data_IF_737816167350
#
_entry.id   IF_737816167350
#
_cell.length_a   1.000
_cell.length_b   1.000
_cell.length_c   1.000
_cell.angle_alpha   90.00
_cell.angle_beta   90.00
_cell.angle_gamma   90.00
#
_symmetry.space_group_name_H-M   'P 1'
#
loop_
_entity.id
_entity.type
_entity.pdbx_description
1 polymer ?
#
# COMPACT_ATOMS: atom_id res chain seq x y z
N UNK A 1 -5.18 9.06 -16.54
CA UNK A 1 -5.14 7.75 -16.22
C UNK A 1 -5.85 7.74 -15.22
N UNK A 2 -6.78 6.71 -14.74
CA UNK A 2 -7.48 7.12 -13.78
C UNK A 2 -6.87 6.07 -12.55
N UNK A 3 -6.30 7.03 -11.37
CA UNK A 3 -5.67 6.66 -10.05
C UNK A 3 -6.04 5.08 -9.37
N UNK A 4 -5.17 3.96 -9.43
CA UNK A 4 -5.85 2.98 -8.80
C UNK A 4 -6.54 2.75 -7.39
N UNK A 5 -7.51 2.08 -7.19
CA UNK A 5 -7.49 1.90 -5.44
C UNK A 5 -6.72 1.43 -4.77
N UNK A 6 -5.74 2.11 -3.70
CA UNK A 6 -4.79 1.49 -3.20
C UNK A 6 -5.51 0.52 -2.16
N UNK A 7 -4.86 -0.73 -1.21
CA UNK A 7 -5.07 -1.78 -0.43
C UNK A 7 -4.70 -0.54 0.63
N UNK A 8 -4.95 -1.14 2.18
CA UNK A 8 -5.00 -0.70 3.24
C UNK A 8 -4.42 -1.51 3.45
N UNK A 9 -4.08 -1.43 5.38
CA UNK A 9 -3.78 -1.72 6.42
C UNK A 9 -4.14 -1.58 7.86
N UNK A 10 -4.32 -2.06 8.53
CA UNK A 10 -4.83 -1.41 10.04
C UNK A 10 -4.08 -1.56 10.38
N UNK A 11 -3.61 -0.91 11.31
CA UNK A 11 -2.22 -0.90 12.68
C UNK A 11 -2.18 0.18 13.48
N UNK A 12 -2.34 -0.19 14.65
CA UNK A 12 -2.11 0.73 15.27
C UNK A 12 -3.18 1.44 16.13
N UNK A 13 -4.00 0.56 15.13
CA UNK A 13 -5.91 1.33 15.24
C UNK A 13 -5.95 2.64 14.35
N UNK A 14 -4.95 2.25 13.49
CA UNK A 14 -5.09 3.21 12.43
C UNK A 14 -4.96 2.50 10.73
N UNK A 15 -5.81 3.27 10.16
CA UNK A 15 -5.75 2.80 8.54
C UNK A 15 -4.71 3.60 7.99
N UNK A 16 -3.96 2.82 7.61
CA UNK A 16 -2.65 3.37 6.53
C UNK A 16 -3.05 3.00 4.97
N UNK A 17 -2.38 3.48 3.78
CA UNK A 17 -2.74 3.07 2.76
C UNK A 17 -1.28 1.87 2.76
N UNK A 18 -1.34 1.12 1.90
CA UNK A 18 -0.25 0.29 1.42
C UNK A 18 0.56 1.00 -0.05
N UNK A 19 1.47 1.49 0.40
CA UNK A 19 2.41 1.98 -0.33
C UNK A 19 3.25 1.16 -1.43
N UNK A 20 3.79 0.04 -0.94
CA UNK A 20 4.53 -0.71 -1.39
C UNK A 20 4.98 -1.94 -1.06
N UNK A 21 5.20 -3.19 -1.86
CA UNK A 21 5.86 -4.46 -0.59
C UNK A 21 7.45 -4.73 -1.74
N UNK A 22 8.19 -5.69 -0.60
CA UNK A 22 9.36 -5.83 -1.13
C UNK A 22 8.98 -7.28 -2.13
N UNK A 23 8.17 -7.95 -2.08
CA UNK A 23 7.59 -8.89 -2.62
C UNK A 23 6.12 -9.03 -2.88
N UNK A 24 5.27 -9.47 -3.55
CA UNK A 24 3.94 -9.58 -3.97
C UNK A 24 3.18 -10.12 -2.82
N UNK A 25 2.20 -9.06 -2.45
CA UNK A 25 1.80 -9.83 -1.04
C UNK A 25 0.19 -10.27 -1.97
N UNK A 26 0.46 -11.27 -2.17
CA UNK A 26 -0.74 -11.97 -3.02
C UNK A 26 -1.82 -12.45 -2.01
N UNK A 27 -3.03 -12.23 -2.38
CA UNK A 27 -4.05 -13.00 -1.64
C UNK A 27 -4.46 -14.19 -2.76
N UNK A 28 -4.84 -15.27 -2.52
CA UNK A 28 -4.49 -16.64 -3.09
C UNK A 28 -5.86 -16.51 -3.29
N UNK A 29 -6.29 -17.32 -4.45
CA UNK A 29 -7.69 -18.14 -4.52
C UNK A 29 -7.93 -18.65 -3.23
N UNK A 30 -7.64 -19.04 -2.38
CA UNK A 30 -7.98 -19.61 -1.19
C UNK A 30 -8.76 -18.72 -0.39
N UNK A 31 -9.03 -17.82 -0.57
CA UNK A 31 -9.90 -16.45 0.11
C UNK A 31 -11.17 -16.70 -0.63
N UNK A 32 -11.77 -17.61 -1.24
CA UNK A 32 -12.98 -18.31 -1.76
C UNK A 32 -13.73 -17.26 -2.55
N UNK A 33 -13.52 -15.41 -2.58
CA UNK A 33 -14.11 -14.48 -3.85
C UNK A 33 -13.37 -14.90 -5.20
N UNK A 34 -14.45 -15.00 -6.52
CA UNK A 34 -13.82 -14.56 -7.50
C UNK A 34 -13.90 -13.54 -7.73
N UNK A 35 -13.08 -12.71 -8.81
CA UNK A 35 -12.74 -11.37 -9.10
C UNK A 35 -13.60 -11.05 -9.85
N UNK A 36 -14.19 -10.28 -10.22
CA UNK A 36 -15.28 -9.55 -11.52
C UNK A 36 -14.63 -9.56 -12.61
N UNK A 37 -15.11 -9.87 -13.67
CA UNK A 37 -14.68 -9.85 -14.99
C UNK A 37 -14.64 -8.65 -15.70
N UNK A 38 -14.82 -7.60 -15.51
CA UNK A 38 -15.09 -5.99 -15.87
C UNK A 38 -14.53 -4.76 -14.53
N UNK A 39 -13.35 -5.30 -13.99
CA UNK A 39 -12.64 -4.11 -13.40
C UNK A 39 -13.09 -2.89 -14.22
N UNK A 40 -13.29 -2.36 -12.91
CA UNK A 40 -13.35 -0.84 -12.80
C UNK A 40 -11.77 -0.52 -13.57
N UNK A 41 -11.68 0.98 -14.10
CA UNK A 41 -10.75 1.69 -14.36
C UNK A 41 -9.62 1.75 -13.30
N UNK A 42 -10.33 2.17 -12.27
CA UNK A 42 -9.83 2.61 -11.06
C UNK A 42 -9.24 1.14 -9.88
N UNK A 43 -9.42 -0.37 -10.60
CA UNK A 43 -9.32 -1.41 -9.94
C UNK A 43 -9.09 -2.70 -11.16
N UNK A 44 -7.81 -2.77 -11.79
CA UNK A 44 -7.89 -3.48 -13.12
C UNK A 44 -7.72 -5.00 -12.11
N UNK A 45 -7.15 -5.35 -10.88
CA UNK A 45 -7.13 -6.69 -10.56
C UNK A 45 -8.48 -7.48 -10.65
N UNK A 46 -9.67 -6.68 -10.49
CA UNK A 46 -11.05 -7.31 -10.23
C UNK A 46 -11.24 -7.35 -8.91
N UNK A 47 -10.12 -6.81 -7.62
CA UNK A 47 -10.22 -6.85 -6.47
C UNK A 47 -9.69 -5.63 -5.61
N UNK A 48 -9.85 -5.50 -4.54
CA UNK A 48 -9.22 -4.50 -3.17
C UNK A 48 -8.93 -5.60 -2.08
N UNK A 49 -7.84 -5.24 -1.72
CA UNK A 49 -7.89 -5.86 -0.70
C UNK A 49 -7.59 -5.13 0.75
N UNK A 50 -7.45 -5.72 1.94
CA UNK A 50 -7.38 -5.13 3.07
C UNK A 50 -6.34 -5.36 4.11
N UNK A 51 -5.49 -5.37 4.57
CA UNK A 51 -4.43 -6.13 5.90
C UNK A 51 -4.64 -5.67 6.66
N UNK A 52 -4.81 -6.35 7.85
CA UNK A 52 -4.64 -6.38 9.33
C UNK A 52 -3.67 -6.81 10.64
N UNK A 53 -2.70 -6.06 11.08
CA UNK A 53 -2.18 -6.27 11.92
C UNK A 53 -2.43 -6.33 13.56
N UNK A 54 -2.62 -7.63 13.80
CA UNK A 54 -3.14 -8.21 14.74
C UNK A 54 -2.14 -9.21 15.39
N UNK A 55 -1.66 -9.31 16.91
CA UNK A 55 -1.15 -10.06 18.04
C UNK A 55 0.53 -10.22 17.05
N UNK A 56 0.75 -9.23 16.49
CA UNK A 56 2.08 -9.27 15.82
C UNK A 56 1.88 -10.35 13.97
N UNK A 57 0.53 -10.77 13.93
CA UNK A 57 0.53 -11.35 12.26
C UNK A 57 0.07 -10.96 11.81
N UNK A 58 0.63 -10.69 10.56
CA UNK A 58 -0.59 -10.27 9.09
C UNK A 58 -1.42 -11.03 8.93
N UNK A 59 -2.65 -10.21 9.00
CA UNK A 59 -3.86 -11.23 7.60
C UNK A 59 -4.53 -10.30 6.68
N UNK A 60 -5.36 -10.42 5.99
CA UNK A 60 -5.29 -10.45 5.05
C UNK A 60 -6.99 -10.67 4.80
N UNK A 61 -7.89 -10.02 4.00
CA UNK A 61 -8.94 -9.86 3.47
C UNK A 61 -9.43 -9.37 1.84
N UNK A 62 -9.66 -10.16 1.48
CA UNK A 62 -10.42 -9.73 -0.21
C UNK A 62 -11.13 -9.09 -0.45
N UNK A 63 -11.83 -8.11 -1.01
CA UNK A 63 -12.92 -7.51 -0.98
C UNK A 63 -13.16 -7.83 -2.78
N UNK A 64 -14.78 -7.39 -3.51
CA UNK A 64 -14.77 -7.79 -4.61
C UNK A 64 -16.10 -7.14 -4.59
N UNK A 65 -16.31 -6.20 -5.59
CA UNK A 65 -17.44 -5.50 -6.19
C UNK A 65 -17.65 -6.15 -7.19
N UNK A 66 -19.01 -6.29 -7.03
CA UNK A 66 -20.15 -7.42 -8.42
C UNK A 66 -21.00 -6.23 -8.89
N UNK A 67 -21.09 -6.37 -10.40
CA UNK A 67 -22.21 -5.10 -10.68
C UNK A 67 -23.48 -6.04 -10.36
N UNK A 68 -24.41 -5.88 -9.93
CA UNK A 68 -25.95 -6.29 -9.61
C UNK A 68 -26.87 -6.05 -10.93
N UNK A 69 -26.97 -4.99 -11.46
CA UNK A 69 -27.82 -4.55 -12.40
C UNK A 69 -26.60 -3.15 -13.60
N UNK A 70 -26.48 -3.86 -14.60
CA UNK A 70 -25.92 -2.66 -15.57
C UNK A 70 -26.53 -1.64 -15.80
N UNK A 71 -28.12 -1.10 -15.93
CA UNK A 71 -28.32 -0.14 -15.96
C UNK A 71 -28.73 0.94 -15.57
N UNK A 72 -28.74 0.67 -13.94
CA UNK A 72 -28.41 1.58 -12.68
C UNK A 72 -26.98 1.83 -12.32
N UNK A 73 -25.82 0.97 -12.81
CA UNK A 73 -24.72 0.65 -12.31
C UNK A 73 -24.57 0.08 -10.40
N UNK A 74 -25.56 -0.39 -10.38
CA UNK A 74 -25.54 -1.09 -8.91
C UNK A 74 -24.57 -2.19 -8.79
N UNK A 75 -24.05 -1.80 -7.55
CA UNK A 75 -22.89 -2.85 -7.21
C UNK A 75 -23.32 -3.60 -5.68
N UNK A 76 -22.37 -4.60 -5.66
CA UNK A 76 -22.80 -5.19 -4.06
C UNK A 76 -20.99 -5.57 -3.90
N UNK A 77 -20.44 -5.15 -3.06
CA UNK A 77 -20.07 -5.33 -2.31
C UNK A 77 -19.61 -6.83 -1.42
N UNK A 78 -18.81 -7.29 -1.63
CA UNK A 78 -18.70 -8.82 -0.81
C UNK A 78 -16.90 -9.13 0.08
N UNK A 79 -16.75 -9.42 1.03
CA UNK A 79 -15.85 -9.67 1.58
C UNK A 79 -15.31 -11.00 1.73
N UNK A 80 -13.93 -11.84 1.47
CA UNK A 80 -13.97 -13.15 2.41
C UNK A 80 -13.76 -12.52 3.66
N UNK A 81 -13.60 -14.18 4.24
CA UNK A 81 -13.00 -14.44 5.66
C UNK A 81 -11.57 -13.69 5.68
N UNK A 82 -11.27 -13.41 7.05
CA UNK A 82 -9.96 -12.66 7.05
C UNK A 82 -9.14 -14.19 7.36
N UNK A 83 -7.81 -13.83 6.77
CA UNK A 83 -7.03 -15.28 6.59
C UNK A 83 -5.45 -14.85 7.07
N UNK A 84 -4.82 -15.35 7.76
CA UNK A 84 -3.49 -15.07 8.07
C UNK A 84 -2.39 -15.65 6.58
N UNK A 85 -1.57 -14.18 6.48
CA UNK A 85 -0.99 -14.59 5.38
C UNK A 85 0.39 -14.63 5.55
N UNK A 86 0.90 -15.98 5.15
CA UNK A 86 2.55 -16.11 5.27
C UNK A 86 3.12 -15.65 3.97
N UNK A 87 3.47 -14.34 4.91
CA UNK A 87 4.56 -13.31 3.98
C UNK A 87 6.13 -13.12 4.63
N UNK A 88 6.68 -13.48 3.78
CA UNK A 88 7.91 -12.86 4.10
C UNK A 88 8.64 -11.40 3.51
N UNK A 89 8.95 -10.40 4.19
CA UNK A 89 9.48 -9.09 3.33
C UNK A 89 9.11 -8.08 4.12
N UNK A 90 9.57 -6.88 3.75
CA UNK A 90 8.87 -5.69 4.26
C UNK A 90 7.73 -5.12 2.95
N UNK A 91 6.80 -4.47 3.96
CA UNK A 91 5.92 -3.21 3.55
C UNK A 91 6.04 -2.13 3.77
N UNK A 92 5.63 -1.01 2.82
CA UNK A 92 5.63 0.38 3.52
C UNK A 92 3.87 0.70 3.49
N UNK A 93 3.74 1.36 4.22
CA UNK A 93 2.80 1.92 4.48
C UNK A 93 2.71 3.45 4.96
N UNK A 94 1.68 4.25 4.57
CA UNK A 94 2.09 5.41 5.10
C UNK A 94 0.21 5.82 5.36
N UNK A 95 -0.01 6.76 6.60
CA UNK A 95 -1.39 7.44 6.40
C UNK A 95 -1.92 8.55 5.44
N UNK A 96 -2.99 8.29 5.25
CA UNK A 96 -3.48 9.24 3.76
C UNK A 96 -3.00 10.31 4.42
N UNK A 97 -2.37 11.03 3.39
CA UNK A 97 -1.72 12.58 3.41
C UNK A 97 -3.19 13.39 2.48
N UNK A 98 -2.76 14.65 2.86
CA UNK A 98 -3.82 15.80 1.86
C UNK A 98 -3.03 15.13 0.26
N UNK A 99 -3.87 15.99 -0.20
CA UNK A 99 -4.63 15.84 -1.89
C UNK A 99 -2.92 14.98 -2.98
N UNK A 100 -3.13 13.81 -3.08
CA UNK A 100 -2.58 13.32 -3.65
C UNK A 100 -2.38 13.13 -5.13
N UNK A 101 -1.66 14.27 -5.54
CA UNK A 101 -1.81 14.55 -7.23
C UNK A 101 -0.97 14.44 -8.01
N UNK A 102 0.10 13.14 -7.23
CA UNK A 102 1.38 12.69 -7.95
C UNK A 102 1.16 10.59 -8.37
N UNK A 103 1.37 10.40 -9.11
CA UNK A 103 0.85 8.60 -9.66
C UNK A 103 2.04 8.26 -8.98
N UNK A 104 3.00 9.24 -8.36
CA UNK A 104 4.25 8.02 -7.11
C UNK A 104 3.59 8.31 -5.91
N UNK A 105 3.48 6.80 -5.73
CA UNK A 105 2.87 6.19 -4.80
C UNK A 105 4.16 6.45 -3.10
N UNK A 106 5.72 5.97 -3.61
CA UNK A 106 6.32 6.52 -2.60
C UNK A 106 6.07 7.65 -2.16
N UNK A 107 6.31 8.83 -3.21
CA UNK A 107 6.20 9.99 -2.77
C UNK A 107 4.95 10.66 -1.43
N UNK A 108 3.68 9.58 -1.49
CA UNK A 108 2.63 9.88 -0.51
C UNK A 108 3.97 9.30 1.38
N UNK A 109 4.59 8.62 1.23
CA UNK A 109 5.62 8.64 2.04
C UNK A 109 6.26 9.59 2.61
N UNK A 110 5.93 10.73 1.61
CA UNK A 110 6.69 11.82 2.52
C UNK A 110 6.01 13.23 2.72
N UNK A 111 4.44 12.67 1.85
CA UNK A 111 3.86 14.13 2.05
C UNK A 111 3.15 13.71 3.63
N UNK A 112 2.84 12.24 3.87
CA UNK A 112 2.06 12.07 5.19
C UNK A 112 2.92 12.55 6.60
N UNK A 113 1.94 12.26 7.41
CA UNK A 113 2.14 12.73 9.13
C UNK A 113 2.90 11.47 9.73
N UNK A 114 2.73 10.35 8.92
CA UNK A 114 3.22 9.25 10.04
C UNK A 114 3.04 7.90 8.16
N UNK A 115 4.66 7.00 8.78
CA UNK A 115 5.11 6.37 7.94
C UNK A 115 5.99 4.77 8.58
N UNK A 116 5.58 4.07 8.15
CA UNK A 116 6.49 2.97 8.65
C UNK A 116 6.94 1.94 7.86
N UNK A 117 8.08 1.54 7.38
CA UNK A 117 8.60 -0.22 7.13
C UNK A 117 8.26 -1.24 7.85
N UNK A 118 7.56 -1.85 7.50
CA UNK A 118 7.38 -3.12 8.45
C UNK A 118 7.88 -4.60 7.96
N UNK A 119 8.51 -5.49 8.77
CA UNK A 119 9.20 -6.49 7.99
C UNK A 119 9.03 -7.62 8.60
N UNK A 120 8.29 -8.49 7.90
CA UNK A 120 7.49 -9.97 8.30
C UNK A 120 8.26 -10.96 7.80
N UNK A 121 8.11 -12.30 8.45
CA UNK A 121 8.77 -13.24 8.87
C UNK A 121 7.92 -14.55 8.74
N UNK A 122 7.70 -14.74 8.08
CA UNK A 122 6.22 -16.10 7.78
C UNK A 122 5.23 -15.64 8.50
N UNK A 123 4.09 -13.94 8.08
CA UNK A 123 3.49 -13.34 8.48
C UNK A 123 3.91 -12.53 9.95
N UNK A 124 4.71 -12.93 10.27
CA UNK A 124 5.18 -12.33 12.16
C UNK A 124 5.81 -11.28 11.67
N UNK A 125 5.36 -9.73 11.89
CA UNK A 125 6.03 -8.71 12.57
C UNK A 125 6.93 -9.10 13.01
N UNK A 126 8.26 -8.59 12.49
CA UNK A 126 10.00 -9.19 13.25
C UNK A 126 10.11 -7.50 13.40
N UNK A 127 10.15 -6.71 12.37
CA UNK A 127 11.29 -5.07 12.37
C UNK A 127 9.64 -4.05 12.17
N UNK A 128 9.83 -3.26 13.07
CA UNK A 128 8.96 -1.82 12.38
C UNK A 128 9.77 -0.72 12.61
N UNK A 129 10.03 0.21 11.39
CA UNK A 129 10.90 1.44 11.34
C UNK A 129 10.02 2.78 11.05
N UNK A 130 10.35 3.50 11.94
CA UNK A 130 9.55 4.70 11.72
C UNK A 130 10.00 5.43 10.91
N UNK A 131 9.46 6.31 9.94
CA UNK A 131 9.94 6.76 8.85
C UNK A 131 9.99 8.51 9.16
N UNK A 132 9.18 8.80 10.45
CA UNK A 132 9.72 10.48 11.09
C UNK A 132 10.67 10.74 10.82
N UNK A 133 11.79 10.59 10.76
CA UNK A 133 12.76 11.38 10.61
C UNK A 133 13.15 11.49 9.06
N UNK A 134 13.18 10.82 8.33
CA UNK A 134 12.49 10.51 6.77
C UNK A 134 11.93 11.91 5.84
N UNK A 135 10.50 11.99 6.81
CA UNK A 135 9.51 12.72 6.78
C UNK A 135 9.99 14.76 7.39
N UNK A 136 10.32 14.10 8.16
CA UNK A 136 10.90 15.65 8.46
C UNK A 136 11.75 16.31 7.79
N UNK A 137 13.00 15.42 7.38
CA UNK A 137 14.29 16.15 6.34
C UNK A 137 13.36 15.89 4.72
N UNK A 138 12.58 15.58 4.63
CA UNK A 138 12.08 15.88 3.38
C UNK A 138 11.25 17.19 3.76
N UNK A 139 10.36 17.79 4.36
CA UNK A 139 9.75 18.96 4.70
C UNK A 139 11.17 20.02 5.27
N UNK A 140 11.85 20.10 5.54
CA UNK A 140 13.18 20.94 5.51
C UNK A 140 13.40 21.39 3.94
N UNK A 141 13.37 20.26 3.24
CA UNK A 141 14.58 20.15 2.14
C UNK A 141 13.02 20.99 1.15
N UNK A 142 11.73 20.87 1.14
CA UNK A 142 10.79 21.36 0.05
C UNK A 142 11.01 23.25 1.49
N UNK A 143 10.95 23.74 2.51
CA UNK A 143 10.51 24.94 2.73
C UNK A 143 11.44 25.40 2.51
N UNK A 144 12.85 24.68 2.61
CA UNK A 144 13.87 25.55 1.75
C UNK A 144 14.30 25.24 0.30
N UNK A 145 13.63 25.24 -0.25
CA UNK A 145 13.66 24.56 -1.68
C UNK A 145 14.76 24.46 -2.27
N UNK A 146 15.49 23.28 -1.59
CA UNK A 146 16.65 22.56 -2.15
C UNK A 146 16.46 21.61 -2.82
N UNK A 147 16.90 21.82 -3.91
CA UNK A 147 16.94 20.79 -4.82
C UNK A 147 17.61 19.30 -4.35
N UNK A 148 16.99 18.56 -5.13
CA UNK A 148 17.53 17.14 -4.23
C UNK A 148 16.83 16.41 -5.12
N UNK A 149 17.68 15.16 -5.89
CA UNK A 149 17.58 13.56 -6.34
C UNK A 149 16.44 13.17 -5.06
N UNK A 150 15.47 13.76 -5.63
CA UNK A 150 14.36 12.43 -5.18
C UNK A 150 15.01 10.89 -4.89
N UNK A 151 15.41 10.25 -5.92
CA UNK A 151 15.30 8.68 -5.65
C UNK A 151 16.68 8.48 -4.83
N UNK A 152 17.59 9.13 -4.72
CA UNK A 152 19.06 9.47 -3.91
C UNK A 152 18.39 10.00 -2.59
N UNK A 153 17.53 10.62 -2.43
CA UNK A 153 16.94 10.70 -0.84
C UNK A 153 16.25 9.17 -0.26
N UNK A 154 15.32 8.70 -1.14
CA UNK A 154 14.72 7.67 -0.83
C UNK A 154 15.40 6.28 -1.02
N UNK A 155 16.92 5.80 -1.65
CA UNK A 155 17.48 5.20 -1.42
C UNK A 155 18.62 4.81 0.00
N UNK A 156 18.62 6.71 -0.06
CA UNK A 156 19.53 6.90 1.55
C UNK A 156 18.55 6.52 2.75
N UNK A 157 17.04 6.92 2.70
CA UNK A 157 16.57 6.20 4.36
C UNK A 157 15.97 5.37 4.13
N UNK A 158 15.41 4.67 2.62
CA UNK A 158 14.50 3.27 2.94
C UNK A 158 15.39 2.72 3.12
N UNK A 159 15.09 1.84 3.94
CA UNK A 159 16.28 -0.02 4.53
C UNK A 159 15.82 -1.07 2.89
N UNK A 160 14.87 -0.91 2.70
CA UNK A 160 14.34 -1.95 2.25
C UNK A 160 13.86 -1.76 0.74
N UNK A 161 13.93 -2.77 -0.15
CA UNK A 161 13.59 -2.58 -1.86
C UNK A 161 12.35 -2.92 -1.98
N UNK A 162 11.24 -2.11 -3.26
CA UNK A 162 10.03 -2.36 -3.44
C UNK A 162 9.74 -2.56 -4.65
N UNK A 163 8.71 -3.74 -4.65
CA UNK A 163 8.52 -3.97 -6.14
C UNK A 163 8.07 -2.79 -6.97
N UNK A 164 7.21 -2.25 -6.87
CA UNK A 164 6.47 -1.57 -7.70
C UNK A 164 7.20 -0.03 -8.03
N UNK A 165 8.48 -0.08 -7.18
CA UNK A 165 8.79 1.29 -7.14
C UNK A 165 10.16 0.90 -8.37
N UNK A 166 9.77 1.23 -9.59
CA UNK A 166 10.76 1.39 -10.48
C UNK A 166 11.67 2.06 -10.46
N UNK A 167 12.77 1.92 -9.45
CA UNK A 167 14.27 2.14 -9.77
C UNK A 167 15.10 2.39 -10.96
N UNK A 168 13.94 2.09 -12.05
CA UNK A 168 14.13 2.06 -13.45
C UNK A 168 14.38 3.22 -13.65
N UNK A 169 15.32 4.22 -13.78
CA UNK A 169 15.99 4.86 -15.14
C UNK A 169 14.55 4.54 -16.14
N UNK A 170 13.46 5.97 -16.27
CA UNK A 170 13.60 6.10 -17.78
C UNK A 170 14.63 6.47 -18.37
N UNK A 171 14.98 5.54 -19.14
CA UNK A 171 16.14 5.62 -20.20
C UNK A 171 15.30 6.93 -21.26
#
# INVERSE_FOLDING_TARGET
MTKQISDYVLYKRKRFNLIDTQKNLIITADFGLKETDCPSTACYRGYTAYYTIEDGFLSGVKRVNYLIDDDSFKTETKESEKKKMNYTGSILIALPGGELFNDDFIYACLSTDEAYELYFKNGKLIREIPLDDMIRKWREIEEKHISVDYEKFLKKHLKYKYCDYKWKTRG
#
